data_IF_905612183400
#
_entry.id   IF_905612183400
#
_cell.length_a   1.000
_cell.length_b   1.000
_cell.length_c   1.000
_cell.angle_alpha   90.00
_cell.angle_beta   90.00
_cell.angle_gamma   90.00
#
_symmetry.space_group_name_H-M   'P 1'
#
loop_
_entity.id
_entity.type
_entity.pdbx_description
1 polymer ?
#
# COMPACT_ATOMS: atom_id res chain seq x y z
N UNK A 1 1.37 24.30 1.74
CA UNK A 1 0.18 23.52 0.43
C UNK A 1 1.23 23.51 -0.70
N UNK A 2 2.59 24.73 -1.02
CA UNK A 2 3.35 24.59 -2.29
C UNK A 2 3.77 22.67 -2.85
N UNK A 3 3.51 21.96 -1.29
CA UNK A 3 4.40 20.68 -1.41
C UNK A 3 3.32 19.89 -1.95
N UNK A 4 2.10 19.97 -1.50
CA UNK A 4 1.01 18.82 -2.21
C UNK A 4 0.67 19.61 -3.49
N UNK A 5 1.04 20.46 -4.05
CA UNK A 5 1.09 20.70 -5.65
C UNK A 5 1.93 20.62 -6.12
N UNK A 6 2.98 20.36 -5.43
CA UNK A 6 4.47 19.90 -5.82
C UNK A 6 4.25 18.60 -6.36
N UNK A 7 4.04 17.97 -5.36
CA UNK A 7 3.60 16.25 -5.40
C UNK A 7 2.87 16.03 -6.33
N UNK A 8 1.33 17.22 -6.89
CA UNK A 8 0.34 16.53 -7.54
C UNK A 8 1.16 17.14 -9.13
N UNK A 9 2.23 17.44 -9.46
CA UNK A 9 2.39 17.67 -11.01
C UNK A 9 2.28 17.13 -12.00
N UNK A 10 2.06 15.80 -11.50
CA UNK A 10 1.97 15.18 -12.84
C UNK A 10 0.31 15.06 -12.96
N UNK A 11 -0.64 14.93 -12.39
CA UNK A 11 -2.10 15.70 -12.10
C UNK A 11 -3.00 16.58 -13.07
N UNK A 12 -1.60 17.67 -12.39
CA UNK A 12 -1.95 18.80 -12.98
C UNK A 12 -1.19 19.04 -14.66
N UNK A 13 -0.69 18.16 -15.08
CA UNK A 13 0.70 18.54 -16.57
C UNK A 13 -0.43 17.60 -17.25
N UNK A 14 -0.96 16.11 -16.20
CA UNK A 14 -1.71 15.61 -17.15
C UNK A 14 -3.35 16.13 -18.08
N UNK A 15 -3.99 16.84 -17.25
CA UNK A 15 -4.77 17.55 -17.86
C UNK A 15 -4.40 18.14 -19.25
N UNK A 16 -3.58 18.48 -19.46
CA UNK A 16 -3.60 19.03 -20.73
C UNK A 16 -4.02 17.93 -21.59
N UNK A 17 -3.72 16.76 -21.56
CA UNK A 17 -4.00 15.88 -22.48
C UNK A 17 -4.84 14.65 -22.07
N UNK A 18 -6.02 15.24 -21.67
CA UNK A 18 -7.65 14.96 -21.07
C UNK A 18 -7.58 13.95 -19.60
N UNK A 19 -6.23 13.27 -19.47
CA UNK A 19 -6.11 12.31 -18.45
C UNK A 19 -7.28 12.62 -17.11
N UNK A 20 -7.16 14.26 -16.85
CA UNK A 20 -7.52 14.50 -15.29
C UNK A 20 -8.64 15.75 -15.63
N UNK A 21 -9.35 15.45 -16.39
CA UNK A 21 -10.27 16.90 -16.63
C UNK A 21 -11.88 16.56 -16.12
N UNK A 22 -12.36 15.17 -16.24
CA UNK A 22 -13.46 14.56 -15.48
C UNK A 22 -13.80 14.66 -13.86
N UNK A 23 -14.96 14.60 -13.20
CA UNK A 23 -15.51 14.57 -11.42
C UNK A 23 -14.45 13.42 -11.60
N UNK A 24 -14.23 13.11 -10.06
CA UNK A 24 -13.49 11.94 -9.35
C UNK A 24 -14.23 10.76 -9.70
N UNK A 25 -13.71 9.65 -10.33
CA UNK A 25 -13.81 8.22 -10.95
C UNK A 25 -14.44 8.36 -12.38
N UNK A 26 -13.94 9.22 -12.83
CA UNK A 26 -14.53 9.53 -14.39
C UNK A 26 -13.08 9.82 -15.09
N UNK A 27 -12.33 9.72 -14.74
CA UNK A 27 -10.33 10.04 -15.19
C UNK A 27 -9.84 8.52 -15.62
N UNK A 28 -8.68 8.50 -16.44
CA UNK A 28 -8.13 7.40 -16.66
C UNK A 28 -7.68 6.66 -15.44
N UNK A 29 -7.25 6.89 -14.58
CA UNK A 29 -6.15 6.63 -13.69
C UNK A 29 -6.97 6.97 -12.09
N UNK A 30 -8.22 7.30 -12.31
CA UNK A 30 -8.69 7.59 -10.77
C UNK A 30 -10.41 6.29 -10.71
N UNK A 31 -10.05 4.98 -11.12
CA UNK A 31 -11.53 4.30 -11.76
C UNK A 31 -11.95 4.68 -12.75
N UNK A 32 -12.18 5.44 -13.54
CA UNK A 32 -13.03 5.98 -14.27
C UNK A 32 -12.82 4.96 -15.59
N UNK A 33 -11.67 4.14 -15.92
CA UNK A 33 -11.15 3.46 -17.14
C UNK A 33 -11.82 1.78 -16.46
N UNK A 34 -12.19 0.92 -17.19
CA UNK A 34 -12.38 -0.37 -16.79
C UNK A 34 -11.09 -1.57 -16.97
N UNK A 35 -10.56 -0.58 -17.45
CA UNK A 35 -8.83 -1.61 -17.28
C UNK A 35 -7.91 -0.73 -16.08
N UNK A 36 -8.39 -0.01 -15.56
CA UNK A 36 -7.72 0.65 -14.43
C UNK A 36 -9.10 0.97 -13.29
N UNK A 37 -9.02 -0.43 -12.86
CA UNK A 37 -10.14 -0.56 -11.67
C UNK A 37 -9.84 -1.74 -10.28
N UNK A 38 -10.93 -1.85 -9.70
CA UNK A 38 -11.36 -3.01 -8.82
C UNK A 38 -12.24 -3.81 -9.62
N UNK A 39 -12.31 -5.27 -9.33
CA UNK A 39 -13.59 -6.26 -9.48
C UNK A 39 -13.83 -7.10 -8.64
N UNK A 40 -15.24 -6.93 -8.42
CA UNK A 40 -15.53 -7.77 -7.29
C UNK A 40 -15.71 -9.43 -7.89
N UNK A 41 -14.99 -10.44 -7.08
CA UNK A 41 -14.86 -11.67 -7.84
C UNK A 41 -16.43 -12.83 -6.79
N UNK A 42 -16.18 -14.21 -7.13
CA UNK A 42 -17.30 -15.02 -6.97
C UNK A 42 -17.55 -14.83 -5.79
N UNK A 43 -16.20 -15.31 -4.71
CA UNK A 43 -16.49 -14.99 -3.37
C UNK A 43 -16.23 -14.15 -2.67
N UNK A 44 -16.50 -12.65 -3.26
CA UNK A 44 -16.73 -11.76 -2.57
C UNK A 44 -15.83 -11.16 -1.86
N UNK A 45 -14.47 -11.21 -2.86
CA UNK A 45 -13.52 -10.44 -2.52
C UNK A 45 -12.92 -9.50 -4.00
N UNK A 46 -11.37 -9.35 -4.00
CA UNK A 46 -11.20 -8.41 -5.21
C UNK A 46 -10.05 -8.53 -6.40
N UNK A 47 -10.26 -8.28 -7.42
CA UNK A 47 -9.10 -8.14 -8.17
C UNK A 47 -8.62 -6.62 -8.56
N UNK A 48 -7.40 -6.40 -8.86
CA UNK A 48 -6.60 -4.90 -9.28
C UNK A 48 -6.86 -4.99 -10.24
N UNK A 49 -6.84 -4.17 -11.42
CA UNK A 49 -6.66 -4.24 -12.86
C UNK A 49 -5.91 -2.87 -12.96
N UNK A 50 -4.91 -2.84 -13.74
CA UNK A 50 -4.09 -1.62 -14.44
C UNK A 50 -3.47 -1.74 -16.17
N UNK A 51 -4.87 -2.45 -16.34
CA UNK A 51 -3.96 -2.63 -17.94
C UNK A 51 -4.36 -1.56 -18.87
N UNK A 52 -3.65 -0.28 -19.17
CA UNK A 52 -3.36 0.68 -19.84
C UNK A 52 -2.67 0.72 -21.23
N UNK A 53 -1.97 0.01 -21.51
CA UNK A 53 -0.95 -0.17 -22.38
C UNK A 53 -2.05 -1.07 -23.46
N UNK A 54 -1.53 -1.42 -24.93
CA UNK A 54 -2.46 -2.36 -25.70
C UNK A 54 -1.98 -3.78 -25.34
N UNK A 55 -0.72 -3.77 -25.30
CA UNK A 55 -0.22 -4.82 -25.16
C UNK A 55 -0.44 -5.85 -23.66
N UNK A 56 -0.68 -5.31 -22.82
CA UNK A 56 -1.06 -5.68 -21.62
C UNK A 56 -2.74 -6.49 -21.64
N UNK A 57 -3.00 -4.96 -21.74
CA UNK A 57 -4.63 -5.50 -22.34
C UNK A 57 -5.12 -6.22 -23.02
N UNK A 58 -3.91 -6.43 -23.99
CA UNK A 58 -4.38 -7.82 -24.53
C UNK A 58 -4.18 -9.08 -24.03
N UNK A 59 -3.53 -9.52 -23.06
CA UNK A 59 -3.13 -10.36 -21.98
C UNK A 59 -4.06 -10.08 -20.76
N UNK A 60 -4.82 -9.34 -20.80
CA UNK A 60 -6.32 -9.23 -19.50
C UNK A 60 -7.30 -9.84 -20.96
N UNK A 61 -7.66 -9.50 -21.26
CA UNK A 61 -9.01 -9.63 -22.27
C UNK A 61 -8.26 -11.37 -22.62
N UNK A 62 -7.20 -11.41 -22.90
CA UNK A 62 -6.68 -13.65 -22.89
C UNK A 62 -7.05 -14.28 -21.92
N UNK A 63 -6.24 -13.75 -21.28
CA UNK A 63 -6.74 -14.29 -19.36
C UNK A 63 -8.23 -14.07 -18.88
N UNK A 64 -8.96 -13.23 -18.92
CA UNK A 64 -10.38 -13.24 -19.21
C UNK A 64 -11.20 -14.43 -20.21
N UNK A 65 -10.78 -14.82 -21.18
CA UNK A 65 -11.60 -15.25 -21.85
C UNK A 65 -12.31 -14.92 -22.92
N UNK A 66 -12.18 -13.63 -23.15
CA UNK A 66 -13.00 -12.72 -23.85
C UNK A 66 -12.50 -12.39 -25.09
N UNK A 67 -13.17 -12.17 -26.32
CA UNK A 67 -13.06 -12.23 -27.94
C UNK A 67 -12.68 -10.71 -27.86
N UNK A 68 -11.68 -10.41 -28.17
CA UNK A 68 -11.71 -9.09 -28.83
C UNK A 68 -12.06 -8.01 -29.84
N UNK A 69 -12.63 -9.22 -30.40
CA UNK A 69 -13.19 -8.41 -31.62
C UNK A 69 -14.58 -8.27 -31.61
N UNK A 70 -15.68 -8.90 -30.09
CA UNK A 70 -16.49 -8.46 -29.73
C UNK A 70 -16.71 -7.39 -28.81
N UNK A 71 -15.52 -7.03 -28.11
CA UNK A 71 -15.59 -5.96 -27.39
C UNK A 71 -15.77 -4.45 -27.39
N UNK A 72 -15.86 -3.34 -27.00
CA UNK A 72 -15.82 -1.99 -27.36
C UNK A 72 -13.90 -1.90 -27.39
N UNK A 73 -13.74 -0.66 -28.35
CA UNK A 73 -12.40 -0.35 -28.42
C UNK A 73 -11.97 0.32 -27.05
N UNK A 74 -10.45 -0.28 -26.58
CA UNK A 74 -10.53 0.42 -25.09
C UNK A 74 -10.40 1.86 -24.95
N UNK A 75 -9.95 2.81 -25.78
CA UNK A 75 -9.98 4.17 -25.38
C UNK A 75 -11.26 5.16 -26.03
N UNK A 76 -12.25 4.06 -25.95
CA UNK A 76 -13.93 4.80 -26.27
C UNK A 76 -14.88 5.10 -24.99
N UNK A 77 -14.26 6.12 -24.91
CA UNK A 77 -14.73 6.43 -23.53
C UNK A 77 -16.41 6.72 -23.30
N UNK A 78 -17.12 6.81 -24.39
CA UNK A 78 -18.39 6.47 -24.22
C UNK A 78 -18.75 5.04 -23.72
N UNK A 79 -17.86 4.20 -24.28
CA UNK A 79 -18.35 2.75 -24.34
C UNK A 79 -17.46 2.18 -23.38
N UNK A 80 -17.12 2.91 -22.06
CA UNK A 80 -16.46 2.15 -20.81
C UNK A 80 -17.57 1.55 -20.15
N UNK A 81 -18.85 2.35 -19.98
CA UNK A 81 -19.95 1.91 -19.21
C UNK A 81 -19.91 0.22 -19.49
N UNK A 82 -20.33 -0.19 -20.64
CA UNK A 82 -20.39 -1.17 -21.51
C UNK A 82 -19.11 -2.11 -21.28
N UNK A 83 -17.70 -1.79 -21.32
CA UNK A 83 -17.19 -2.60 -21.16
C UNK A 83 -16.69 -3.26 -19.95
N UNK A 84 -16.95 -2.49 -18.91
CA UNK A 84 -17.20 -2.45 -17.36
C UNK A 84 -17.70 -3.22 -17.04
N UNK A 85 -19.51 -3.54 -17.79
CA UNK A 85 -20.29 -4.67 -17.48
C UNK A 85 -19.63 -5.66 -17.71
N UNK A 86 -19.13 -6.04 -18.73
CA UNK A 86 -19.02 -7.13 -19.04
C UNK A 86 -17.54 -7.63 -18.11
N UNK A 87 -16.08 -6.52 -17.85
CA UNK A 87 -15.72 -7.20 -16.77
C UNK A 87 -15.91 -7.90 -15.99
N UNK A 88 -17.01 -6.36 -15.14
CA UNK A 88 -17.69 -6.63 -13.45
C UNK A 88 -18.03 -8.26 -13.67
N UNK A 89 -19.20 -8.62 -14.84
CA UNK A 89 -19.81 -9.80 -15.12
C UNK A 89 -18.36 -11.16 -15.26
N UNK A 90 -17.55 -11.08 -15.85
CA UNK A 90 -16.47 -11.89 -16.28
C UNK A 90 -15.91 -12.04 -14.53
N UNK A 91 -15.08 -11.46 -13.76
CA UNK A 91 -14.35 -11.37 -13.10
C UNK A 91 -15.57 -11.72 -11.89
N UNK A 92 -16.93 -11.77 -11.74
CA UNK A 92 -17.55 -12.72 -11.00
C UNK A 92 -17.94 -13.98 -11.51
N UNK A 93 -17.36 -14.35 -12.24
CA UNK A 93 -17.49 -15.93 -12.41
C UNK A 93 -16.22 -16.87 -11.57
N UNK A 94 -15.13 -16.48 -11.48
CA UNK A 94 -14.59 -17.40 -10.39
C UNK A 94 -13.88 -16.35 -8.83
N UNK A 95 -13.93 -17.47 -8.22
CA UNK A 95 -13.02 -16.70 -7.37
C UNK A 95 -11.70 -15.82 -7.45
N UNK A 96 -11.25 -15.21 -6.37
CA UNK A 96 -10.17 -14.30 -6.72
C UNK A 96 -8.46 -15.64 -6.64
N UNK A 97 -8.53 -16.57 -5.91
CA UNK A 97 -7.73 -17.02 -6.35
C UNK A 97 -7.46 -18.26 -7.21
N UNK A 98 -8.62 -18.11 -8.00
CA UNK A 98 -8.83 -18.91 -9.32
C UNK A 98 -8.22 -17.82 -10.66
N UNK A 99 -8.56 -16.80 -9.80
CA UNK A 99 -8.26 -16.05 -11.52
C UNK A 99 -6.90 -15.23 -10.81
N UNK A 100 -6.25 -15.48 -9.55
CA UNK A 100 -4.40 -15.59 -9.51
C UNK A 100 -3.78 -16.64 -10.20
N UNK A 101 -4.68 -17.77 -10.52
CA UNK A 101 -3.75 -18.71 -11.70
C UNK A 101 -4.11 -18.22 -12.41
N UNK A 102 -4.85 -17.40 -13.36
CA UNK A 102 -4.66 -17.63 -14.24
C UNK A 102 -3.78 -15.85 -14.59
N UNK A 103 -3.46 -15.29 -14.04
CA UNK A 103 -3.06 -13.61 -14.16
C UNK A 103 -1.40 -14.38 -13.94
N UNK A 104 -1.51 -14.84 -12.57
CA UNK A 104 -0.01 -15.41 -12.13
C UNK A 104 1.21 -15.95 -13.40
N UNK A 105 2.27 -15.14 -13.23
CA UNK A 105 3.30 -14.52 -14.53
C UNK A 105 3.08 -14.16 -15.56
N UNK A 106 1.84 -13.78 -15.84
CA UNK A 106 1.45 -12.92 -17.01
C UNK A 106 1.62 -11.72 -17.35
N UNK A 107 1.52 -10.71 -18.10
CA UNK A 107 2.07 -9.10 -18.21
C UNK A 107 0.50 -8.50 -18.34
N UNK A 108 -0.38 -8.95 -17.49
CA UNK A 108 -1.69 -8.90 -17.77
C UNK A 108 -2.20 -7.46 -17.12
N UNK A 109 -1.21 -6.76 -15.68
CA UNK A 109 -1.25 -6.17 -15.09
C UNK A 109 -2.67 -6.47 -14.18
N UNK A 110 -2.86 -7.32 -13.64
CA UNK A 110 -3.90 -8.07 -12.90
C UNK A 110 -3.48 -8.36 -11.61
N UNK A 111 -3.74 -8.48 -9.69
CA UNK A 111 -3.40 -8.53 -8.87
C UNK A 111 -4.86 -8.75 -8.09
N UNK A 112 -4.40 -9.75 -7.20
CA UNK A 112 -5.49 -9.91 -6.22
C UNK A 112 -5.09 -8.72 -5.02
N UNK A 113 -6.68 -8.01 -4.51
CA UNK A 113 -6.41 -7.71 -3.63
C UNK A 113 -6.46 -8.24 -2.34
N UNK A 114 -5.30 -8.13 -1.62
CA UNK A 114 -5.40 -8.77 -0.40
C UNK A 114 -5.66 -8.10 0.61
N UNK A 115 -6.52 -8.71 1.68
CA UNK A 115 -6.72 -8.28 3.18
C UNK A 115 -5.28 -7.82 4.10
N UNK A 116 -5.47 -7.00 5.03
CA UNK A 116 -4.21 -7.05 6.10
C UNK A 116 -3.57 -8.08 6.67
N UNK A 117 -4.55 -9.13 6.74
CA UNK A 117 -4.02 -10.47 7.17
C UNK A 117 -3.69 -11.34 5.88
N UNK A 118 -4.03 -10.83 5.13
CA UNK A 118 -2.79 -12.03 3.96
C UNK A 118 -2.09 -11.20 3.91
N UNK A 119 -2.29 -10.04 3.80
CA UNK A 119 -0.44 -9.26 3.27
C UNK A 119 0.87 -9.66 3.73
N UNK A 120 0.93 -10.15 5.31
CA UNK A 120 2.00 -10.68 5.89
C UNK A 120 2.10 -12.14 5.35
N UNK A 121 1.31 -12.76 4.83
CA UNK A 121 1.97 -14.32 4.80
C UNK A 121 2.07 -14.46 3.12
N UNK A 122 1.88 -13.07 2.09
CA UNK A 122 2.13 -13.11 0.85
C UNK A 122 3.56 -13.13 0.58
N UNK A 123 3.67 -14.21 -0.56
CA UNK A 123 4.92 -14.96 -0.87
C UNK A 123 6.34 -13.56 -1.23
N UNK A 124 5.83 -12.93 -1.69
CA UNK A 124 6.43 -11.64 -2.06
C UNK A 124 7.07 -10.91 -0.81
N UNK A 125 6.17 -10.94 -0.10
CA UNK A 125 6.58 -9.68 1.05
C UNK A 125 7.39 -10.82 2.10
N UNK A 126 7.14 -12.39 2.62
CA UNK A 126 7.97 -12.82 3.31
C UNK A 126 9.75 -13.28 2.40
N UNK A 127 9.66 -13.04 0.93
CA UNK A 127 10.84 -13.00 0.54
C UNK A 127 11.56 -11.59 0.86
N UNK A 128 10.86 -10.12 0.94
CA UNK A 128 11.17 -9.55 0.68
C UNK A 128 11.42 -8.87 2.79
N UNK A 129 11.26 -9.66 3.24
CA UNK A 129 10.93 -9.80 4.91
C UNK A 129 10.71 -8.38 5.22
N UNK A 130 9.07 -7.76 4.21
CA UNK A 130 9.05 -6.75 4.51
C UNK A 130 8.00 -6.02 5.80
N UNK A 131 7.61 -7.15 6.41
CA UNK A 131 6.58 -6.96 8.15
C UNK A 131 8.16 -8.05 8.78
N UNK A 132 7.64 -7.16 10.31
CA UNK A 132 8.25 -7.87 11.72
C UNK A 132 7.21 -8.20 12.59
N UNK A 133 7.59 -9.15 13.55
CA UNK A 133 7.05 -9.22 14.51
C UNK A 133 8.09 -8.54 15.85
N UNK A 134 7.38 -7.79 16.67
CA UNK A 134 8.52 -7.71 17.86
C UNK A 134 8.03 -9.26 18.66
N UNK A 135 8.58 -8.79 20.41
CA UNK A 135 8.22 -9.87 21.19
C UNK A 135 6.91 -9.96 21.71
N UNK A 136 6.10 -8.85 21.95
CA UNK A 136 4.52 -8.88 21.82
C UNK A 136 3.33 -9.70 20.81
N UNK A 137 3.85 -9.84 19.49
CA UNK A 137 3.78 -10.56 18.21
C UNK A 137 2.94 -9.23 17.43
N UNK A 138 3.29 -8.33 17.61
CA UNK A 138 2.95 -6.77 16.79
C UNK A 138 3.26 -6.98 15.65
N UNK A 139 2.68 -6.50 14.83
CA UNK A 139 3.36 -6.23 13.15
C UNK A 139 3.79 -4.57 12.82
N UNK A 140 5.33 -4.96 12.70
CA UNK A 140 5.39 -3.84 11.87
C UNK A 140 5.64 -3.56 10.85
N UNK A 141 5.86 -2.55 9.78
CA UNK A 141 6.23 -2.93 8.32
C UNK A 141 7.90 -2.41 8.50
N UNK A 142 8.75 -2.90 7.53
CA UNK A 142 10.34 -2.52 7.58
C UNK A 142 10.40 -1.30 7.50
N UNK A 143 11.50 -0.90 7.71
CA UNK A 143 11.72 0.50 6.91
C UNK A 143 11.96 0.49 5.95
N UNK A 144 11.54 1.35 4.61
CA UNK A 144 11.75 1.82 3.21
C UNK A 144 11.77 3.36 3.05
N UNK A 145 13.01 2.90 1.65
CA UNK A 145 13.70 2.46 0.95
C UNK A 145 14.85 1.77 1.52
N UNK A 146 14.95 0.43 1.45
CA UNK A 146 16.06 -0.46 1.67
C UNK A 146 17.60 0.59 0.89
N UNK A 147 18.20 1.13 1.51
CA UNK A 147 19.64 1.41 0.90
C UNK A 147 20.64 1.21 1.09
N UNK A 148 21.27 0.43 0.03
CA UNK A 148 22.24 -0.50 -0.37
C UNK A 148 23.80 -0.15 0.80
N UNK A 149 23.90 0.89 0.88
CA UNK A 149 24.97 1.06 1.57
C UNK A 149 25.37 1.65 3.42
N UNK A 150 23.71 1.69 3.37
CA UNK A 150 23.03 2.11 4.83
C UNK A 150 21.20 1.52 4.85
N UNK A 151 21.36 0.12 4.99
CA UNK A 151 20.52 -0.17 5.47
C UNK A 151 19.76 -0.30 6.41
N UNK A 152 18.49 0.25 7.28
CA UNK A 152 18.20 0.82 7.88
C UNK A 152 17.52 -0.70 8.65
N UNK A 153 18.16 -0.74 10.52
CA UNK A 153 17.86 -1.99 10.96
C UNK A 153 16.78 -1.46 11.79
N UNK A 154 15.51 -2.50 11.83
CA UNK A 154 14.39 -1.95 12.80
C UNK A 154 14.30 -2.18 14.26
N UNK A 155 14.11 -1.26 15.12
CA UNK A 155 14.54 -1.55 16.35
C UNK A 155 13.13 -2.56 16.65
N UNK A 156 13.33 -3.92 16.65
CA UNK A 156 12.18 -4.80 17.71
C UNK A 156 12.00 -4.90 19.34
N UNK A 157 12.50 -4.00 19.80
CA UNK A 157 12.42 -3.46 21.29
C UNK A 157 11.11 -2.48 21.29
N UNK A 158 10.20 -2.75 22.42
CA UNK A 158 8.73 -2.41 22.80
C UNK A 158 9.56 -1.27 22.82
N UNK A 159 8.16 0.05 22.08
CA UNK A 159 8.58 1.42 22.34
C UNK A 159 8.49 1.95 23.99
N UNK A 160 9.09 3.37 24.11
CA UNK A 160 9.41 3.86 24.94
C UNK A 160 8.36 3.69 26.19
N UNK A 161 8.31 3.53 27.70
CA UNK A 161 7.39 4.55 28.18
C UNK A 161 7.60 6.03 28.42
N UNK A 162 6.57 7.07 28.23
CA UNK A 162 6.97 8.21 28.74
C UNK A 162 7.57 8.13 29.84
N UNK A 163 8.66 8.69 29.83
CA UNK A 163 10.04 9.07 30.92
C UNK A 163 11.05 8.09 31.27
N UNK A 164 10.69 7.01 30.59
CA UNK A 164 11.78 5.51 30.71
C UNK A 164 13.01 5.87 30.06
N UNK A 165 13.52 7.43 29.76
CA UNK A 165 14.64 7.51 29.24
C UNK A 165 15.61 8.72 30.05
N UNK A 166 14.21 9.55 30.36
CA UNK A 166 14.92 10.80 31.04
C UNK A 166 16.32 10.78 31.46
N UNK A 167 15.99 10.10 32.68
CA UNK A 167 17.41 9.66 33.49
C UNK A 167 18.39 9.78 32.97
N UNK A 168 18.61 8.66 32.05
CA UNK A 168 20.05 8.18 30.97
C UNK A 168 20.13 9.36 30.07
N UNK A 169 19.12 10.00 29.26
CA UNK A 169 19.42 11.41 28.58
C UNK A 169 20.21 12.51 29.80
N UNK A 170 19.48 13.11 30.47
CA UNK A 170 20.49 13.66 31.39
C UNK A 170 21.14 13.56 31.80
N UNK A 171 21.84 12.51 32.36
CA UNK A 171 23.49 12.33 32.33
C UNK A 171 24.25 12.22 31.43
N UNK A 172 23.73 12.26 30.08
CA UNK A 172 24.66 12.05 29.13
C UNK A 172 24.87 13.27 28.59
N UNK A 173 23.89 14.31 28.95
CA UNK A 173 23.95 15.81 28.80
C UNK A 173 24.89 16.20 29.85
N UNK A 174 25.01 15.98 30.94
CA UNK A 174 25.71 16.18 32.10
C UNK A 174 25.57 16.95 33.04
N UNK A 175 23.91 16.83 33.17
CA UNK A 175 23.32 16.81 34.23
C UNK A 175 23.91 15.83 35.38
N UNK A 176 24.29 17.00 36.34
CA UNK A 176 24.42 15.64 37.96
C UNK A 176 22.97 15.25 38.65
N UNK A 177 23.46 14.51 39.66
CA UNK A 177 21.97 13.50 39.79
C UNK A 177 21.10 14.60 41.18
N UNK A 178 22.24 15.46 41.63
CA UNK A 178 20.83 16.71 42.58
C UNK A 178 20.40 17.64 41.56
N UNK A 179 21.12 17.97 40.30
CA UNK A 179 20.02 18.52 39.63
C UNK A 179 19.07 18.18 39.13
N UNK A 180 18.92 16.74 38.40
CA UNK A 180 18.23 15.78 37.91
C UNK A 180 16.98 15.56 38.94
N UNK A 181 17.01 15.29 40.86
CA UNK A 181 16.45 15.27 41.08
C UNK A 181 15.48 16.16 41.59
N UNK A 182 16.51 17.49 41.31
CA UNK A 182 15.49 18.56 41.55
C UNK A 182 14.37 19.39 40.77
N UNK A 183 14.50 18.58 39.31
CA UNK A 183 13.70 18.83 38.35
C UNK A 183 12.57 17.59 38.11
N UNK A 184 12.82 16.54 38.68
CA UNK A 184 11.97 15.45 39.43
C UNK A 184 10.82 15.77 40.34
N UNK A 185 11.74 16.68 41.23
CA UNK A 185 10.87 17.06 42.83
C UNK A 185 10.34 18.52 42.70
N UNK A 186 10.31 19.43 41.47
CA UNK A 186 9.24 20.44 40.41
C UNK A 186 8.51 20.07 39.64
N UNK A 187 8.41 18.66 39.45
CA UNK A 187 7.71 17.79 38.58
C UNK A 187 8.46 18.65 37.04
N UNK A 188 9.24 19.24 36.94
CA UNK A 188 9.48 19.22 35.35
C UNK A 188 9.84 18.33 34.31
N UNK A 189 10.03 17.31 35.13
CA UNK A 189 10.40 16.12 34.26
C UNK A 189 9.97 15.02 35.03
N UNK A 190 9.76 13.56 34.01
CA UNK A 190 9.39 12.36 35.02
C UNK A 190 10.01 11.39 34.34
N UNK A 191 10.73 10.83 35.35
CA UNK A 191 11.21 9.43 35.06
C UNK A 191 10.72 7.64 35.25
N UNK A 192 10.35 7.41 34.61
CA UNK A 192 9.82 5.97 34.82
C UNK A 192 10.64 4.44 34.33
N UNK A 193 11.17 4.41 35.78
CA UNK A 193 12.31 2.60 35.11
C UNK A 193 11.21 1.74 35.20
N UNK A 194 11.42 1.07 33.88
CA UNK A 194 10.71 0.13 33.65
C UNK A 194 10.87 -1.40 34.45
N UNK A 195 10.10 -1.70 35.08
CA UNK A 195 10.26 -2.63 36.03
C UNK A 195 10.63 -4.06 35.36
N UNK A 196 11.78 -4.48 35.54
CA UNK A 196 12.06 -5.59 34.92
C UNK A 196 11.19 -6.52 35.23
N UNK A 197 11.00 -7.53 34.21
CA UNK A 197 10.02 -8.71 34.10
C UNK A 197 10.64 -9.62 35.07
N UNK A 198 10.73 -10.13 36.25
CA UNK A 198 11.31 -11.23 36.40
C UNK A 198 10.76 -12.74 35.99
#
# INVERSE_FOLDING_TARGET
VEGAAYVGSFVWKSRSIGMWNNSRGENMLDSGAPFYDTYQTSDGKYMAVGAIEPQFYNQLIHGLGLDAANLPPQMSFSDWPELRQIFTKQFATKTQEEWGCVFDGTDACVTPVLSMDEVISHPHNQERASFHRDAQGEVTPSPAPVLSRTPADPCLARDPLIGEHTCPVLEEFGFKLAEVDQLLSAGIIECNTAKARL
#
